data_IF_384211020972
#
_entry.id   IF_384211020972
#
_cell.length_a   1.000
_cell.length_b   1.000
_cell.length_c   1.000
_cell.angle_alpha   90.00
_cell.angle_beta   90.00
_cell.angle_gamma   90.00
#
_symmetry.space_group_name_H-M   'P 1'
#
loop_
_entity.id
_entity.type
_entity.pdbx_description
1 polymer ?
#
# COMPACT_ATOMS: atom_id res chain seq x y z
N UNK A 1 -15.84 -0.28 2.50
CA UNK A 1 -14.95 -1.57 3.25
C UNK A 1 -13.64 -1.49 3.27
N UNK A 2 -13.24 -1.93 4.07
CA UNK A 2 -11.30 -2.22 3.66
C UNK A 2 -11.27 -3.81 4.78
N UNK A 3 -10.95 -4.73 3.83
CA UNK A 3 -10.73 -6.27 3.92
C UNK A 3 -9.17 -6.37 4.10
N UNK A 4 -8.54 -6.85 5.41
CA UNK A 4 -7.14 -7.55 5.51
C UNK A 4 -7.41 -9.09 5.87
N UNK A 5 -7.27 -9.51 4.76
CA UNK A 5 -7.06 -11.20 5.14
C UNK A 5 -5.92 -11.96 4.02
N UNK A 6 -5.47 -12.96 4.72
CA UNK A 6 -4.90 -14.10 3.72
C UNK A 6 -5.30 -15.23 4.23
N UNK A 7 -5.06 -16.44 3.89
CA UNK A 7 -4.86 -18.36 4.10
C UNK A 7 -3.07 -18.09 4.69
N UNK A 8 -3.48 -19.73 5.26
CA UNK A 8 -2.22 -20.45 5.54
C UNK A 8 -2.49 -21.57 5.02
N UNK A 9 -1.52 -21.71 4.04
CA UNK A 9 -1.40 -23.19 2.99
C UNK A 9 -0.10 -24.01 3.21
N UNK A 10 -0.55 -25.08 3.68
CA UNK A 10 1.19 -25.70 3.55
C UNK A 10 1.74 -25.15 4.25
N UNK A 11 1.56 -24.63 5.51
CA UNK A 11 2.22 -23.50 6.62
C UNK A 11 3.01 -22.05 6.23
N UNK A 12 2.66 -21.37 5.20
CA UNK A 12 2.76 -20.25 4.46
C UNK A 12 1.33 -19.71 4.14
N UNK A 13 1.45 -18.36 5.01
CA UNK A 13 0.79 -16.80 4.59
C UNK A 13 1.17 -16.37 3.29
N UNK A 14 -0.37 -16.10 3.26
CA UNK A 14 -0.65 -15.46 1.76
C UNK A 14 -1.14 -13.83 3.28
N UNK A 15 -0.94 -13.13 2.09
CA UNK A 15 -1.53 -11.16 3.23
C UNK A 15 -1.91 -10.15 1.78
N UNK A 16 -2.98 -10.01 1.94
CA UNK A 16 -3.84 -9.68 1.04
C UNK A 16 -4.87 -8.17 1.44
N UNK A 17 -4.36 -7.13 1.45
CA UNK A 17 -5.41 -6.18 1.62
C UNK A 17 -6.35 -5.35 0.31
N UNK A 18 -7.79 -5.49 0.18
CA UNK A 18 -8.51 -4.46 -0.70
C UNK A 18 -9.54 -3.93 -0.12
N UNK A 19 -9.72 -2.86 -0.52
CA UNK A 19 -10.89 -1.64 -0.49
C UNK A 19 -11.56 -1.42 -1.50
N UNK A 20 -13.26 -1.32 -0.71
CA UNK A 20 -13.84 -1.18 -2.15
C UNK A 20 -15.13 -0.73 -1.55
N UNK A 21 -15.74 0.41 -2.32
CA UNK A 21 -17.48 0.97 -1.68
C UNK A 21 -18.35 -0.25 -1.52
N UNK A 22 -18.68 -0.17 -0.01
CA UNK A 22 -20.07 -1.49 0.32
C UNK A 22 -21.21 -1.56 -0.76
N UNK A 23 -21.45 -0.07 -1.47
CA UNK A 23 -22.73 -0.46 -2.58
C UNK A 23 -21.90 -0.33 -3.91
N UNK A 24 -20.89 -0.99 -4.25
CA UNK A 24 -20.47 -1.29 -5.54
C UNK A 24 -19.87 0.35 -6.43
N UNK A 25 -19.97 1.38 -5.62
CA UNK A 25 -19.50 2.95 -6.62
C UNK A 25 -18.67 3.48 -6.03
N UNK A 26 -17.62 4.41 -5.90
CA UNK A 26 -16.90 4.84 -5.25
C UNK A 26 -17.02 5.93 -5.40
N UNK A 27 -17.54 7.06 -4.37
CA UNK A 27 -17.89 8.69 -4.31
C UNK A 27 -16.68 9.66 -4.60
N UNK A 28 -16.69 10.83 -5.41
CA UNK A 28 -15.55 11.48 -5.64
C UNK A 28 -14.50 11.43 -4.37
N UNK A 29 -14.75 11.31 -3.45
CA UNK A 29 -13.40 11.53 -2.04
C UNK A 29 -12.96 10.41 -1.94
N UNK A 30 -13.60 9.19 -2.13
CA UNK A 30 -12.94 7.88 -1.98
C UNK A 30 -11.87 7.64 -3.12
N UNK A 31 -12.54 7.75 -4.18
CA UNK A 31 -11.92 7.21 -5.67
C UNK A 31 -10.78 8.22 -5.25
N UNK A 32 -11.05 9.44 -5.11
CA UNK A 32 -9.03 10.17 -5.07
C UNK A 32 -8.37 9.58 -4.11
N UNK A 33 -8.80 9.33 -3.08
CA UNK A 33 -7.82 8.48 -1.95
C UNK A 33 -7.51 7.44 -2.48
N UNK A 34 -7.88 6.53 -3.01
CA UNK A 34 -7.97 5.18 -3.76
C UNK A 34 -7.22 5.19 -4.55
N UNK A 35 -7.09 6.34 -5.76
CA UNK A 35 -6.20 6.47 -7.05
C UNK A 35 -5.07 6.65 -6.02
N UNK A 36 -4.95 7.66 -5.16
CA UNK A 36 -3.07 7.80 -4.80
C UNK A 36 -2.80 6.34 -4.22
N UNK A 37 -3.54 5.64 -2.98
CA UNK A 37 -2.82 4.67 -2.60
C UNK A 37 -2.65 3.43 -4.04
N UNK A 38 -3.12 3.36 -5.02
CA UNK A 38 -3.10 2.33 -6.06
C UNK A 38 -2.11 3.05 -6.71
N UNK A 39 -1.98 3.98 -6.56
CA UNK A 39 -0.58 4.53 -7.29
C UNK A 39 1.05 4.51 -6.62
N UNK A 40 0.54 4.47 -5.49
CA UNK A 40 1.49 4.28 -4.23
C UNK A 40 2.00 2.72 -4.32
N UNK A 41 1.13 2.13 -4.68
CA UNK A 41 1.51 0.29 -4.80
C UNK A 41 2.19 0.02 -5.98
N UNK A 42 1.82 0.63 -6.92
CA UNK A 42 2.66 0.52 -8.17
C UNK A 42 3.99 0.48 -8.21
N UNK A 43 3.73 2.02 -7.74
CA UNK A 43 5.69 2.60 -8.00
C UNK A 43 6.49 1.62 -7.22
N UNK A 44 5.64 1.69 -5.96
CA UNK A 44 6.65 0.45 -4.95
C UNK A 44 6.93 -0.37 -4.92
N UNK A 45 5.84 -1.14 -6.04
CA UNK A 45 5.93 -2.56 -6.10
C UNK A 45 7.20 -2.70 -7.56
N UNK A 46 7.16 -1.29 -8.62
CA UNK A 46 8.41 -1.49 -8.87
C UNK A 46 9.77 -1.35 -8.52
N UNK A 47 9.41 -0.96 -7.54
CA UNK A 47 10.93 -0.34 -6.33
C UNK A 47 11.46 -1.76 -6.07
N UNK A 48 10.82 -2.94 -6.27
CA UNK A 48 11.46 -4.24 -5.61
C UNK A 48 11.80 -4.72 -6.68
N UNK A 49 13.34 -4.67 -6.62
CA UNK A 49 14.17 -4.91 -7.48
C UNK A 49 15.30 -6.21 -6.78
N UNK A 50 16.46 -6.59 -7.11
CA UNK A 50 17.59 -7.18 -6.72
C UNK A 50 18.80 -6.18 -6.92
N UNK A 51 19.08 -5.90 -5.16
CA UNK A 51 20.56 -4.73 -4.87
C UNK A 51 19.44 -3.48 -4.44
N UNK A 52 18.05 -3.33 -4.59
CA UNK A 52 17.83 -2.11 -4.09
C UNK A 52 17.61 -2.75 -3.02
N UNK A 53 17.72 -1.56 -1.73
CA UNK A 53 17.38 -1.55 -0.37
C UNK A 53 15.97 -2.25 0.28
N UNK A 54 15.76 -2.38 1.34
CA UNK A 54 14.55 -3.16 2.01
C UNK A 54 13.62 -1.63 1.94
N UNK A 55 13.99 -0.57 2.11
CA UNK A 55 13.19 0.26 2.59
C UNK A 55 13.35 1.43 1.03
N UNK A 56 13.66 0.47 -0.05
CA UNK A 56 13.08 1.45 -1.34
C UNK A 56 12.17 1.44 -1.88
N UNK A 57 10.81 0.57 -1.47
CA UNK A 57 9.83 0.29 -1.80
C UNK A 57 8.83 1.33 -0.73
N UNK A 58 9.16 1.73 0.81
CA UNK A 58 8.37 2.19 1.18
C UNK A 58 8.74 3.83 1.38
N UNK A 59 9.80 4.16 0.58
CA UNK A 59 10.13 6.10 0.17
C UNK A 59 9.62 6.11 -1.04
N UNK A 60 9.65 4.98 -1.94
CA UNK A 60 8.63 5.43 -3.37
C UNK A 60 7.30 5.87 -3.17
N UNK A 61 6.68 4.63 -2.16
CA UNK A 61 5.52 4.69 -2.06
C UNK A 61 5.01 6.45 -0.92
N UNK A 62 5.81 6.47 -0.22
CA UNK A 62 6.13 7.90 0.62
C UNK A 62 6.01 8.88 -0.59
N UNK A 63 6.79 8.95 -1.59
CA UNK A 63 6.27 10.57 -2.07
C UNK A 63 5.73 10.20 -2.80
N UNK A 64 4.82 9.18 -3.26
CA UNK A 64 3.52 9.45 -3.93
C UNK A 64 2.56 10.21 -3.27
N UNK A 65 2.20 9.41 -2.14
CA UNK A 65 1.25 9.58 -1.20
C UNK A 65 1.27 11.45 -0.98
N UNK A 66 2.51 11.55 -0.14
CA UNK A 66 2.95 13.44 -0.22
C UNK A 66 2.34 13.63 -1.31
N UNK A 67 3.09 13.71 -2.01
CA UNK A 67 2.56 14.32 -3.58
C UNK A 67 1.07 14.08 -3.55
N UNK A 68 0.56 12.96 -3.68
CA UNK A 68 -0.85 12.85 -3.60
C UNK A 68 -2.20 13.80 -2.60
N UNK A 69 -1.75 13.95 -1.16
CA UNK A 69 -1.89 14.75 -0.31
C UNK A 69 -1.62 16.15 -0.65
N UNK A 70 -0.94 16.56 -0.95
CA UNK A 70 -0.83 17.69 -1.35
C UNK A 70 -1.80 18.39 -2.27
N UNK A 71 -1.79 17.51 -3.72
CA UNK A 71 -2.95 17.48 -4.63
C UNK A 71 -4.30 17.71 -4.25
N UNK A 72 -4.74 17.43 -2.94
CA UNK A 72 -5.93 17.52 -2.69
C UNK A 72 -6.05 18.16 -1.67
N UNK A 73 -5.12 19.10 -1.40
CA UNK A 73 -5.45 20.32 0.18
C UNK A 73 -5.19 19.68 1.35
N UNK A 74 -5.11 17.91 2.01
CA UNK A 74 -5.08 17.43 2.79
C UNK A 74 -3.33 18.05 3.71
N UNK A 75 -2.92 18.33 2.88
CA UNK A 75 -1.29 18.81 3.12
C UNK A 75 -1.13 20.18 2.41
N UNK A 76 -0.67 21.08 3.02
CA UNK A 76 0.43 22.17 2.44
C UNK A 76 1.77 22.25 2.92
N UNK A 77 2.35 22.95 1.56
CA UNK A 77 3.58 23.08 1.35
C UNK A 77 4.52 22.46 0.08
N UNK A 78 5.93 22.24 0.75
CA UNK A 78 6.64 21.60 -0.72
C UNK A 78 6.53 20.08 -0.18
N UNK A 79 6.44 18.66 -1.03
CA UNK A 79 6.39 17.40 -0.62
C UNK A 79 7.54 17.23 -0.16
N UNK A 80 9.09 17.33 -0.97
CA UNK A 80 10.14 17.06 -0.21
C UNK A 80 10.40 17.79 1.53
N UNK A 81 9.87 18.93 1.61
CA UNK A 81 10.17 19.25 3.45
C UNK A 81 9.01 18.61 4.02
N UNK A 82 7.59 18.35 3.57
CA UNK A 82 6.70 17.30 4.53
C UNK A 82 7.16 16.07 4.06
N UNK A 83 7.84 15.52 3.23
CA UNK A 83 8.72 14.05 3.88
C UNK A 83 9.69 14.27 4.90
N UNK A 84 10.49 14.83 4.30
CA UNK A 84 11.35 15.52 5.74
C UNK A 84 11.15 15.82 6.97
N UNK A 85 10.34 16.52 7.16
CA UNK A 85 9.08 16.41 8.75
C UNK A 85 8.22 15.27 9.21
N UNK A 86 7.79 14.40 8.83
CA UNK A 86 7.54 13.08 7.95
C UNK A 86 5.94 13.68 8.26
N UNK A 87 5.53 14.34 8.18
CA UNK A 87 4.11 15.21 8.18
C UNK A 87 2.69 14.27 7.32
N UNK A 88 3.29 13.44 6.55
CA UNK A 88 2.43 12.34 6.10
C UNK A 88 1.94 11.39 7.12
N UNK A 89 2.92 11.04 8.09
CA UNK A 89 2.37 9.86 8.99
C UNK A 89 0.90 10.56 9.77
N UNK A 90 0.72 11.61 9.81
CA UNK A 90 -1.02 11.58 10.07
C UNK A 90 -1.85 10.83 9.03
N UNK A 91 -1.10 10.61 7.80
CA UNK A 91 -2.24 9.81 7.19
C UNK A 91 -1.67 8.71 6.90
N UNK A 92 -0.66 8.38 6.78
CA UNK A 92 0.42 6.97 6.50
C UNK A 92 1.43 6.51 7.22
N UNK A 93 0.94 6.31 8.97
CA UNK A 93 1.56 5.80 9.73
C UNK A 93 2.56 4.88 10.18
N UNK A 94 2.16 3.75 9.00
CA UNK A 94 3.22 2.11 9.01
C UNK A 94 4.13 2.01 7.81
N UNK A 95 4.74 1.14 7.96
CA UNK A 95 5.72 0.89 6.64
C UNK A 95 5.06 -0.03 5.37
N UNK A 96 5.43 -0.03 4.54
CA UNK A 96 5.01 -0.35 3.14
C UNK A 96 4.96 -1.95 2.79
N UNK A 97 5.37 -2.51 4.20
CA UNK A 97 5.50 -3.88 4.23
C UNK A 97 6.68 -4.65 5.10
N UNK A 98 6.17 -5.54 4.81
CA UNK A 98 7.29 -6.99 5.77
C UNK A 98 7.21 -8.11 5.16
N UNK A 99 8.52 -8.84 5.60
CA UNK A 99 8.85 -10.30 4.90
C UNK A 99 7.16 -11.09 5.25
N UNK A 100 7.57 -11.90 4.31
CA UNK A 100 6.56 -12.68 4.37
C UNK A 100 6.61 -14.54 3.82
N UNK A 101 6.20 -15.00 4.55
CA UNK A 101 6.70 -16.72 4.32
C UNK A 101 5.75 -17.46 5.48
N UNK A 102 6.57 -18.25 6.65
CA UNK A 102 5.71 -18.81 7.21
C UNK A 102 4.99 -18.37 8.42
N UNK A 103 5.49 -17.40 8.91
CA UNK A 103 4.93 -16.43 9.50
C UNK A 103 3.88 -15.31 8.39
N UNK A 104 2.95 -14.59 8.77
CA UNK A 104 2.80 -13.45 8.30
C UNK A 104 3.83 -12.18 7.94
N UNK A 105 4.17 -12.02 9.05
CA UNK A 105 5.32 -10.94 9.69
C UNK A 105 6.46 -12.07 9.85
N UNK A 106 7.36 -12.44 8.68
CA UNK A 106 8.40 -13.69 8.58
C UNK A 106 9.78 -13.70 9.28
N UNK A 107 10.69 -13.63 9.36
CA UNK A 107 11.66 -13.98 9.92
C UNK A 107 12.75 -13.31 9.18
N UNK A 108 13.61 -12.90 9.43
CA UNK A 108 14.90 -11.95 8.45
C UNK A 108 15.05 -11.14 8.77
N UNK A 109 16.27 -10.33 9.70
CA UNK A 109 16.61 -8.99 9.72
C UNK A 109 16.61 -8.38 8.25
N UNK A 110 15.94 -7.10 8.68
CA UNK A 110 15.15 -6.41 7.67
C UNK A 110 17.40 -5.37 7.70
N UNK A 111 17.64 -4.77 8.52
CA UNK A 111 19.11 -4.56 8.39
C UNK A 111 20.23 -5.22 8.75
N UNK A 112 21.45 -5.13 8.06
CA UNK A 112 22.99 -5.81 7.90
C UNK A 112 23.64 -4.62 8.31
N UNK A 113 24.25 -4.44 9.49
CA UNK A 113 25.29 -3.80 10.15
C UNK A 113 24.58 -2.41 9.23
N UNK A 114 23.65 -1.63 10.71
CA UNK A 114 22.99 -0.86 10.39
C UNK A 114 22.06 -0.17 9.11
N UNK A 115 22.20 -0.56 8.19
CA UNK A 115 21.82 -0.40 6.74
C UNK A 115 20.88 -1.54 5.93
N UNK A 116 19.80 -0.94 5.82
CA UNK A 116 19.13 -1.79 4.91
C UNK A 116 19.47 -2.62 3.95
N UNK A 117 18.71 -4.26 4.97
CA UNK A 117 19.35 -5.14 4.07
C UNK A 117 18.96 -4.55 2.47
N UNK A 118 19.98 -5.57 1.62
CA UNK A 118 19.84 -5.58 0.25
C UNK A 118 18.67 -6.44 -0.42
N UNK A 119 17.85 -6.34 -0.97
CA UNK A 119 16.81 -7.44 -1.74
C UNK A 119 17.66 -8.42 -2.70
N UNK A 120 17.74 -9.45 -2.74
CA UNK A 120 18.42 -10.64 -3.25
C UNK A 120 16.66 -11.48 -3.92
N UNK A 121 17.14 -12.10 -4.77
CA UNK A 121 15.99 -13.57 -5.56
C UNK A 121 15.73 -14.08 -4.62
N UNK A 122 14.79 -14.02 -4.32
CA UNK A 122 13.74 -15.46 -3.71
C UNK A 122 13.40 -15.31 -2.45
N UNK A 123 13.96 -13.81 -1.90
CA UNK A 123 12.75 -12.86 -0.91
C UNK A 123 11.58 -12.82 -1.44
N UNK A 124 10.96 -12.92 0.01
CA UNK A 124 9.38 -12.73 -0.43
C UNK A 124 8.87 -11.17 0.56
N UNK A 125 8.30 -9.98 0.60
CA UNK A 125 7.38 -9.28 0.54
C UNK A 125 6.10 -9.01 0.76
N UNK A 126 5.41 -7.89 1.37
CA UNK A 126 4.11 -7.37 1.08
C UNK A 126 4.46 -6.00 0.72
N UNK A 127 3.73 -5.66 -0.26
CA UNK A 127 3.51 -4.03 -0.84
C UNK A 127 2.06 -3.34 -0.06
N UNK A 128 1.86 -3.18 1.00
CA UNK A 128 0.76 -2.79 1.18
C UNK A 128 0.82 -0.64 2.07
N UNK A 129 0.92 0.07 0.92
CA UNK A 129 0.60 1.29 1.46
C UNK A 129 -1.10 1.58 1.87
N UNK A 130 -0.90 2.58 2.61
CA UNK A 130 -2.32 3.06 2.92
C UNK A 130 -2.46 4.86 4.06
N UNK A 131 -3.42 5.11 3.37
CA UNK A 131 -4.14 6.46 3.49
C UNK A 131 -5.65 6.12 4.56
N UNK A 132 -5.22 6.97 5.56
CA UNK A 132 -5.93 6.62 7.13
C UNK A 132 -6.38 8.25 6.86
N UNK A 133 -8.17 8.51 7.08
CA UNK A 133 -8.40 9.83 7.36
C UNK A 133 -9.32 9.96 9.10
N UNK A 134 -8.91 10.11 9.71
CA UNK A 134 -9.16 9.57 11.39
C UNK A 134 -10.98 10.64 10.92
N UNK A 135 -12.04 10.03 11.71
CA UNK A 135 -13.56 10.72 11.44
C UNK A 135 -13.35 11.92 12.49
N UNK A 136 -12.67 12.48 13.40
CA UNK A 136 -12.35 13.13 13.74
C UNK A 136 -11.19 14.17 13.64
N UNK A 137 -10.49 14.07 12.42
CA UNK A 137 -9.53 14.92 12.68
C UNK A 137 -9.73 16.72 11.74
N UNK A 138 -10.03 17.31 12.80
CA UNK A 138 -10.19 18.42 12.63
C UNK A 138 -9.47 19.63 11.59
N UNK A 139 -8.16 18.99 11.12
CA UNK A 139 -7.18 19.43 10.24
C UNK A 139 -7.68 19.49 8.46
N UNK A 140 -8.37 18.71 8.37
CA UNK A 140 -8.97 18.38 7.14
C UNK A 140 -10.79 18.74 7.17
N UNK A 141 -11.16 18.95 5.95
CA UNK A 141 -13.00 18.59 5.03
C UNK A 141 -13.34 17.98 5.92
N UNK A 142 -14.63 18.35 6.39
CA UNK A 142 -15.39 16.69 6.88
C UNK A 142 -15.84 15.75 5.79
N UNK A 143 -15.57 16.08 4.30
CA UNK A 143 -15.95 15.17 3.28
C UNK A 143 -15.04 13.98 2.85
N UNK A 144 -13.53 14.34 3.88
CA UNK A 144 -12.66 13.04 3.48
C UNK A 144 -12.71 12.40 5.07
N UNK A 145 -13.42 12.92 5.81
CA UNK A 145 -12.98 11.97 7.97
C UNK A 145 -13.59 10.96 7.21
N UNK A 146 -13.18 9.93 8.01
CA UNK A 146 -13.51 8.46 7.87
C UNK A 146 -12.90 7.61 6.94
N UNK A 147 -12.44 8.50 5.56
CA UNK A 147 -12.04 7.21 4.53
C UNK A 147 -10.20 6.85 5.10
N UNK A 148 -10.72 5.36 5.09
CA UNK A 148 -9.83 4.21 5.45
C UNK A 148 -9.30 3.50 4.18
N UNK A 149 -8.05 3.86 3.45
CA UNK A 149 -7.60 2.79 1.79
C UNK A 149 -6.22 2.04 2.51
N UNK A 150 -5.86 0.83 2.65
CA UNK A 150 -4.97 0.11 1.79
C UNK A 150 -5.25 -1.03 1.10
N UNK A 151 -4.11 -0.94 -0.07
CA UNK A 151 -4.33 -2.07 -0.92
C UNK A 151 -2.89 -2.72 -0.77
N UNK A 152 -2.48 -4.14 -1.05
CA UNK A 152 -1.88 -4.60 -0.72
C UNK A 152 -1.36 -6.23 -1.76
N UNK A 153 -0.27 -6.49 -2.02
CA UNK A 153 0.22 -7.17 -2.64
C UNK A 153 1.53 -8.30 -2.18
N UNK A 154 1.24 -9.46 -2.17
CA UNK A 154 2.44 -9.98 -2.10
C UNK A 154 3.51 -10.31 -3.18
N UNK A 155 4.86 -9.84 -2.88
CA UNK A 155 5.52 -9.76 -4.07
C UNK A 155 7.07 -10.59 -3.81
N UNK A 156 7.56 -11.28 -4.58
CA UNK A 156 8.53 -12.24 -5.19
C UNK A 156 9.69 -11.39 -5.46
N UNK A 157 10.93 -11.61 -4.73
CA UNK A 157 11.78 -10.56 -5.62
C UNK A 157 12.16 -12.12 -6.52
N UNK A 158 12.70 -11.67 -7.84
CA UNK A 158 13.66 -12.18 -9.03
C UNK A 158 14.26 -11.88 -9.32
N UNK A 159 15.10 -12.89 -10.39
CA UNK A 159 16.40 -12.44 -10.68
C UNK A 159 16.48 -11.52 -11.31
N UNK A 160 15.57 -10.61 -11.85
CA UNK A 160 15.50 -9.09 -12.69
C UNK A 160 14.69 -8.44 -12.28
N UNK A 161 14.24 -8.09 -11.49
CA UNK A 161 12.86 -7.52 -10.66
C UNK A 161 11.98 -8.03 -10.01
N UNK A 162 10.54 -8.45 -10.14
CA UNK A 162 9.96 -8.65 -9.02
C UNK A 162 8.85 -9.41 -9.83
N UNK A 163 8.06 -10.59 -8.62
CA UNK A 163 6.40 -11.08 -9.44
C UNK A 163 5.72 -11.15 -8.25
N UNK A 164 4.39 -10.25 -8.75
CA UNK A 164 3.24 -9.98 -8.43
C UNK A 164 2.63 -11.55 -7.70
N UNK A 165 2.55 -12.22 -6.90
CA UNK A 165 1.85 -13.13 -6.36
C UNK A 165 0.12 -13.17 -6.00
N UNK A 166 -0.40 -12.24 -5.59
CA UNK A 166 -1.79 -12.03 -5.29
C UNK A 166 -2.39 -11.28 -6.54
N UNK A 167 -2.17 -11.62 -7.89
CA UNK A 167 -2.91 -11.11 -9.05
C UNK A 167 -4.61 -11.62 -9.21
N UNK A 168 -4.88 -12.43 -8.65
CA UNK A 168 -6.01 -12.79 -9.11
C UNK A 168 -7.65 -12.02 -8.35
N UNK A 169 -7.12 -10.98 -7.65
CA UNK A 169 -7.92 -10.17 -7.28
C UNK A 169 -8.09 -8.47 -7.60
N UNK A 170 -9.48 -8.03 -8.16
CA UNK A 170 -9.51 -6.89 -8.85
C UNK A 170 -8.84 -5.59 -8.06
N UNK A 171 -8.27 -4.98 -8.53
CA UNK A 171 -7.69 -3.45 -7.63
C UNK A 171 -7.69 -2.15 -8.62
N UNK A 172 -8.13 -1.86 -9.78
CA UNK A 172 -8.33 -0.85 -10.09
C UNK A 172 -9.62 -0.41 -9.97
N UNK A 173 -10.27 0.93 -9.58
CA UNK A 173 -11.17 1.38 -9.78
C UNK A 173 -12.42 0.76 -10.55
N UNK A 174 -11.88 1.03 -11.97
CA UNK A 174 -12.57 -0.03 -12.94
C UNK A 174 -13.47 -1.75 -12.71
N UNK A 175 -11.93 -2.02 -12.53
CA UNK A 175 -12.44 -3.35 -12.50
C UNK A 175 -13.25 -3.97 -10.90
N UNK A 176 -13.01 -3.49 -10.04
CA UNK A 176 -13.77 -3.18 -8.82
C UNK A 176 -15.13 -3.47 -8.83
N UNK A 177 -15.58 -1.88 -9.49
CA UNK A 177 -16.86 -1.37 -9.77
C UNK A 177 -17.51 -2.45 -10.89
N UNK A 178 -16.70 -3.05 -12.01
CA UNK A 178 -17.66 -4.19 -12.86
C UNK A 178 -17.78 -5.02 -12.25
N UNK A 179 -16.73 -5.73 -11.46
CA UNK A 179 -17.02 -6.84 -10.64
C UNK A 179 -17.88 -6.74 -9.76
N UNK A 180 -18.57 -5.77 -8.81
CA UNK A 180 -19.58 -5.69 -8.08
C UNK A 180 -21.00 -5.60 -8.51
N UNK A 181 -20.63 -4.98 -10.01
CA UNK A 181 -22.13 -4.91 -10.88
C UNK A 181 -22.51 -6.10 -11.23
N UNK A 182 -22.01 -7.31 -11.58
CA UNK A 182 -22.57 -8.58 -11.65
C UNK A 182 -22.69 -9.35 -10.50
N UNK A 183 -24.61 -9.37 -9.87
CA UNK A 183 -24.26 -10.20 -8.70
C UNK A 183 -23.91 -11.19 -9.01
N UNK A 184 -23.61 -11.89 -8.02
CA UNK A 184 -22.66 -13.50 -8.24
C UNK A 184 -23.98 -14.31 -8.00
N UNK A 185 -24.12 -15.00 -8.93
CA UNK A 185 -25.14 -16.20 -8.98
C UNK A 185 -24.90 -16.76 -8.38
#
# INVERSE_FOLDING_TARGET
VLIDAGCEYEYYASDITRTFPANGKFSAEQRAIYEIVLKAQKVAIEAVKPGASWDAPHNASVKVITEGLVKLGLLKGRPTQLIKSEAYKDFYMHRVGHWLGMDVHDVGNYKIDDKWRLLEPGMVTTIEPGIYIAPDNAKVTKKWRGIGVRIEDDVLVTKTGYKVLSTGIPKTVQEIESFMANPVH
#
